data_IF_503576200088
#
_entry.id   IF_503576200088
#
_cell.length_a   1.000
_cell.length_b   1.000
_cell.length_c   1.000
_cell.angle_alpha   90.00
_cell.angle_beta   90.00
_cell.angle_gamma   90.00
#
_symmetry.space_group_name_H-M   'P 1'
#
loop_
_entity.id
_entity.type
_entity.pdbx_description
1 polymer ?
#
# COMPACT_ATOMS: atom_id res chain seq x y z
N UNK A 1 1.08 1.83 9.97
CA UNK A 1 0.75 1.42 8.61
C UNK A 1 2.37 2.24 7.71
N UNK A 2 2.36 1.74 6.77
CA UNK A 2 3.47 1.59 5.70
C UNK A 2 4.32 3.38 5.84
N UNK A 3 5.22 3.62 6.03
CA UNK A 3 6.21 4.67 6.05
C UNK A 3 5.71 5.40 3.91
N UNK A 4 5.52 7.03 4.14
CA UNK A 4 5.21 7.25 2.97
C UNK A 4 6.35 7.47 2.17
N UNK A 5 6.86 7.06 0.65
CA UNK A 5 7.85 6.96 0.17
C UNK A 5 7.87 8.73 -0.30
N UNK A 6 9.33 8.90 0.55
CA UNK A 6 9.37 10.64 0.11
C UNK A 6 10.18 11.01 -1.26
N UNK A 7 9.44 10.46 -2.60
CA UNK A 7 10.13 9.85 -3.67
C UNK A 7 9.47 11.28 -4.07
N UNK A 8 10.09 12.15 -5.06
CA UNK A 8 9.93 13.58 -6.03
C UNK A 8 9.59 12.78 -7.48
N UNK A 9 8.96 13.29 -8.16
CA UNK A 9 9.07 13.13 -9.39
C UNK A 9 8.11 13.59 -10.65
N UNK A 10 7.22 13.31 -11.50
CA UNK A 10 5.97 13.90 -12.38
C UNK A 10 5.34 13.07 -12.83
N UNK A 11 4.14 13.33 -12.64
CA UNK A 11 3.02 12.43 -12.96
C UNK A 11 2.19 12.94 -13.85
N UNK A 12 2.12 11.80 -15.04
CA UNK A 12 1.97 12.22 -16.39
C UNK A 12 0.73 12.02 -16.89
N UNK A 13 -0.25 12.71 -17.89
CA UNK A 13 -1.27 12.33 -18.73
C UNK A 13 -0.65 11.93 -20.16
N UNK A 14 -0.99 10.66 -20.69
CA UNK A 14 -0.27 10.47 -21.63
C UNK A 14 -1.59 10.15 -22.81
N UNK A 15 -1.63 11.09 -23.81
CA UNK A 15 -2.30 10.38 -25.03
C UNK A 15 -1.87 9.69 -26.06
N UNK A 16 -2.61 8.84 -26.92
CA UNK A 16 -2.86 8.16 -27.76
C UNK A 16 -3.53 8.89 -29.37
N UNK A 17 -2.54 9.23 -30.51
CA UNK A 17 -3.19 9.80 -31.59
C UNK A 17 -2.44 8.72 -32.82
N UNK A 18 -3.37 8.24 -33.81
CA UNK A 18 -2.99 7.14 -34.89
C UNK A 18 -2.28 8.43 -36.09
N UNK A 19 -0.96 7.96 -36.72
CA UNK A 19 -0.54 8.22 -37.62
C UNK A 19 -1.41 8.66 -39.01
N UNK A 20 -1.93 7.75 -39.06
CA UNK A 20 -2.96 7.74 -40.20
C UNK A 20 -3.99 8.82 -40.40
N UNK A 21 -4.90 8.69 -39.17
CA UNK A 21 -6.06 9.13 -39.26
C UNK A 21 -5.98 11.01 -38.63
N UNK A 22 -5.18 10.78 -37.82
CA UNK A 22 -4.61 11.50 -36.71
C UNK A 22 -5.69 12.04 -35.70
N UNK A 23 -6.49 11.31 -35.57
CA UNK A 23 -7.62 11.13 -34.29
C UNK A 23 -6.82 10.57 -33.03
N UNK A 24 -7.63 11.94 -32.33
CA UNK A 24 -6.63 10.97 -30.59
C UNK A 24 -7.93 10.08 -29.94
N UNK A 25 -7.46 8.65 -29.70
CA UNK A 25 -8.31 8.13 -28.89
C UNK A 25 -8.49 8.51 -27.80
N UNK A 26 -9.57 7.91 -26.82
CA UNK A 26 -10.30 8.44 -25.26
C UNK A 26 -9.35 7.54 -24.70
N UNK A 27 -8.18 6.68 -24.84
CA UNK A 27 -7.65 5.90 -23.36
C UNK A 27 -6.48 7.31 -23.15
N UNK A 28 -6.20 7.19 -21.85
CA UNK A 28 -5.33 7.93 -21.41
C UNK A 28 -4.44 7.11 -20.13
N UNK A 29 -3.63 7.55 -20.41
CA UNK A 29 -2.39 6.89 -19.42
C UNK A 29 -1.86 7.60 -18.02
N UNK A 30 -2.60 7.18 -17.06
CA UNK A 30 -1.88 7.72 -15.72
C UNK A 30 -0.92 7.35 -14.97
N UNK A 31 0.45 8.24 -15.29
CA UNK A 31 1.74 7.17 -14.59
C UNK A 31 2.50 8.28 -14.28
N UNK A 32 3.61 8.02 -13.60
CA UNK A 32 4.86 8.66 -13.01
C UNK A 32 6.26 8.18 -13.25
N UNK A 33 7.26 9.43 -13.33
CA UNK A 33 8.63 9.23 -13.32
C UNK A 33 9.47 9.73 -12.12
N UNK A 34 10.17 9.10 -11.39
CA UNK A 34 10.79 9.41 -10.07
C UNK A 34 11.80 9.97 -10.34
N UNK A 35 12.25 11.06 -9.35
CA UNK A 35 13.60 11.70 -9.11
C UNK A 35 13.59 12.95 -10.68
N UNK A 36 15.10 12.94 -11.31
CA UNK A 36 15.44 13.48 -12.33
C UNK A 36 14.67 13.15 -13.74
N UNK A 37 14.38 11.78 -13.42
CA UNK A 37 13.65 11.03 -14.62
C UNK A 37 12.92 11.53 -15.86
N UNK A 38 13.09 12.18 -16.35
CA UNK A 38 11.82 12.99 -17.29
C UNK A 38 10.72 12.31 -18.52
N UNK A 39 9.54 12.89 -18.59
CA UNK A 39 8.27 11.84 -19.11
C UNK A 39 9.22 11.78 -20.14
N UNK A 40 9.64 12.42 -20.92
CA UNK A 40 10.02 12.51 -22.45
C UNK A 40 10.53 10.88 -22.64
N UNK A 41 11.80 10.30 -21.59
CA UNK A 41 12.15 9.19 -21.48
C UNK A 41 11.41 8.24 -21.55
N UNK A 42 9.94 8.29 -20.61
CA UNK A 42 9.56 7.22 -20.60
C UNK A 42 8.56 7.32 -22.05
N UNK A 43 8.12 8.28 -22.18
CA UNK A 43 7.38 8.43 -23.56
C UNK A 43 8.18 7.36 -24.87
N UNK A 44 9.46 7.32 -24.93
CA UNK A 44 9.98 6.33 -25.45
C UNK A 44 10.08 5.28 -25.49
N UNK A 45 10.50 5.11 -23.76
CA UNK A 45 9.72 3.90 -23.81
C UNK A 45 8.47 3.11 -24.24
N UNK A 46 7.83 3.73 -23.80
CA UNK A 46 6.28 3.27 -24.18
C UNK A 46 6.23 3.70 -25.96
N UNK A 47 6.58 4.43 -26.68
CA UNK A 47 6.22 4.45 -27.98
C UNK A 47 6.74 3.00 -28.65
N UNK A 48 8.11 2.53 -28.15
CA UNK A 48 9.06 1.25 -28.61
C UNK A 48 7.58 0.31 -29.08
N UNK A 49 7.57 -0.08 -30.38
CA UNK A 49 6.46 -1.08 -30.82
C UNK A 49 5.10 -0.50 -30.64
N UNK A 50 4.82 0.48 -30.37
CA UNK A 50 3.56 0.84 -30.87
C UNK A 50 3.19 1.74 -32.17
N UNK A 51 2.06 1.58 -32.78
CA UNK A 51 1.25 1.75 -34.16
C UNK A 51 1.03 3.32 -33.80
N UNK A 52 0.84 3.48 -32.60
CA UNK A 52 0.08 5.05 -32.56
C UNK A 52 1.28 5.82 -32.15
N UNK A 53 1.04 7.50 -32.14
CA UNK A 53 1.82 8.38 -31.27
C UNK A 53 1.39 8.27 -30.14
N UNK A 54 2.13 8.00 -28.94
CA UNK A 54 1.80 8.59 -27.76
C UNK A 54 2.66 9.84 -27.21
N UNK A 55 1.85 10.54 -26.73
CA UNK A 55 2.58 11.99 -26.42
C UNK A 55 1.99 12.62 -24.97
N UNK A 56 2.92 13.70 -24.15
CA UNK A 56 2.85 14.05 -22.98
C UNK A 56 1.60 15.27 -23.29
N UNK A 57 0.15 14.48 -22.67
CA UNK A 57 -1.00 15.55 -22.79
C UNK A 57 -0.56 16.66 -21.53
N UNK A 58 -0.40 15.95 -20.21
CA UNK A 58 0.51 17.05 -19.28
C UNK A 58 1.38 16.01 -18.51
N UNK A 59 2.46 17.30 -17.75
CA UNK A 59 3.11 16.38 -16.81
C UNK A 59 2.91 17.36 -15.70
N UNK A 60 2.92 16.79 -14.01
CA UNK A 60 2.74 17.87 -13.18
C UNK A 60 3.67 17.41 -12.11
N UNK A 61 5.06 17.99 -11.51
CA UNK A 61 5.50 17.78 -10.35
C UNK A 61 5.08 17.74 -9.47
N UNK A 62 5.45 16.80 -8.60
CA UNK A 62 4.70 16.27 -7.22
C UNK A 62 6.38 15.71 -6.10
N UNK A 63 6.03 16.43 -5.21
CA UNK A 63 7.25 16.18 -4.28
C UNK A 63 6.80 14.98 -3.89
N UNK A 64 5.88 13.85 -3.82
CA UNK A 64 5.51 12.48 -3.41
C UNK A 64 5.08 11.86 -4.23
N UNK A 65 5.22 11.11 -5.53
CA UNK A 65 4.95 11.17 -6.71
C UNK A 65 4.22 9.90 -6.87
N UNK A 66 4.72 9.30 -6.01
CA UNK A 66 3.47 7.73 -5.98
C UNK A 66 2.61 7.48 -5.44
N UNK A 67 2.42 8.56 -4.23
CA UNK A 67 1.33 8.77 -3.77
C UNK A 67 0.43 9.24 -4.68
N UNK A 68 0.43 10.61 -5.39
CA UNK A 68 -0.56 10.92 -6.41
C UNK A 68 -0.86 10.31 -7.51
N UNK A 69 0.01 9.78 -7.84
CA UNK A 69 -0.28 8.27 -8.94
C UNK A 69 -1.66 7.29 -8.76
N UNK A 70 -0.82 6.46 -7.07
CA UNK A 70 -1.93 5.65 -6.54
C UNK A 70 -2.97 6.23 -6.49
N UNK A 71 -3.45 7.39 -5.54
CA UNK A 71 -4.81 8.00 -5.57
C UNK A 71 -5.34 8.03 -6.67
N UNK A 72 -4.60 8.70 -7.80
CA UNK A 72 -5.41 8.82 -9.10
C UNK A 72 -5.68 7.64 -9.65
N UNK A 73 -4.84 6.86 -9.69
CA UNK A 73 -5.74 5.34 -10.09
C UNK A 73 -6.92 4.98 -9.27
N UNK A 74 -6.92 4.60 -7.77
CA UNK A 74 -8.17 4.83 -7.03
C UNK A 74 -9.58 5.82 -7.22
N UNK A 75 -8.86 7.17 -7.70
CA UNK A 75 -10.08 8.11 -7.83
C UNK A 75 -10.68 7.86 -8.58
N UNK A 76 -10.08 7.51 -10.41
CA UNK A 76 -10.46 7.25 -11.17
C UNK A 76 -10.78 5.98 -11.84
N UNK A 77 -10.63 4.83 -10.84
CA UNK A 77 -10.98 3.82 -11.32
C UNK A 77 -12.41 2.80 -11.78
N UNK A 78 -13.43 3.98 -11.56
CA UNK A 78 -14.04 3.34 -12.98
C UNK A 78 -13.99 3.45 -14.22
N UNK A 79 -13.13 4.58 -14.27
CA UNK A 79 -12.65 4.24 -15.78
C UNK A 79 -11.20 3.72 -16.34
N UNK A 80 -10.67 2.84 -15.38
CA UNK A 80 -9.91 2.32 -15.52
C UNK A 80 -10.11 0.82 -15.95
N UNK A 81 -9.23 0.41 -16.93
CA UNK A 81 -9.70 -0.53 -18.13
C UNK A 81 -8.47 -1.39 -17.45
N UNK A 82 -7.24 -1.62 -17.98
CA UNK A 82 -6.30 -2.14 -17.36
C UNK A 82 -4.73 -1.78 -17.35
N UNK A 83 -3.63 -2.44 -16.98
CA UNK A 83 -2.07 -1.64 -16.82
C UNK A 83 -2.38 -0.25 -15.94
N UNK A 84 -2.10 0.95 -16.49
CA UNK A 84 -2.18 2.31 -16.04
C UNK A 84 -3.05 3.05 -17.04
N UNK A 85 -3.90 2.35 -18.05
CA UNK A 85 -5.01 3.04 -18.89
C UNK A 85 -5.91 3.32 -18.50
N UNK A 86 -6.74 4.40 -18.64
CA UNK A 86 -8.22 4.79 -18.62
C UNK A 86 -8.40 5.17 -19.51
N UNK A 87 -10.57 5.26 -19.49
CA UNK A 87 -11.28 5.41 -20.76
C UNK A 87 -11.86 7.06 -20.18
N UNK A 88 -11.44 7.89 -20.79
CA UNK A 88 -11.70 9.09 -20.16
C UNK A 88 -11.74 10.45 -21.90
N UNK A 89 -13.25 11.18 -21.01
CA UNK A 89 -13.08 12.32 -22.58
C UNK A 89 -12.62 13.71 -21.99
N UNK A 90 -12.55 14.34 -22.95
CA UNK A 90 -11.77 15.33 -22.35
C UNK A 90 -11.87 16.42 -21.45
N UNK A 91 -13.48 16.53 -20.56
CA UNK A 91 -13.23 17.28 -19.72
C UNK A 91 -13.11 16.19 -18.83
N UNK A 92 -13.28 15.16 -18.79
CA UNK A 92 -12.51 13.94 -17.77
C UNK A 92 -11.12 13.89 -17.27
N UNK A 93 -10.78 13.97 -18.49
CA UNK A 93 -8.97 14.48 -18.40
C UNK A 93 -9.00 15.82 -17.56
N UNK A 94 -9.44 16.95 -18.14
CA UNK A 94 -9.34 18.43 -17.39
C UNK A 94 -9.39 18.20 -16.09
N UNK A 95 -10.74 17.45 -15.50
CA UNK A 95 -10.88 17.25 -14.23
C UNK A 95 -9.95 16.58 -13.64
N UNK A 96 -9.23 15.35 -14.23
CA UNK A 96 -8.36 14.93 -13.99
C UNK A 96 -6.80 15.37 -13.28
N UNK A 97 -6.31 16.58 -13.94
CA UNK A 97 -5.63 17.23 -13.96
C UNK A 97 -6.04 18.36 -12.57
N UNK A 98 -7.26 18.61 -13.11
CA UNK A 98 -7.69 19.29 -11.72
C UNK A 98 -7.32 19.16 -10.19
N UNK A 99 -7.57 18.18 -10.46
CA UNK A 99 -7.60 16.60 -8.91
C UNK A 99 -5.75 16.52 -8.51
N UNK A 100 -5.41 15.91 -9.70
CA UNK A 100 -3.93 16.13 -9.18
C UNK A 100 -3.31 17.08 -8.73
N UNK A 101 -3.73 18.60 -9.08
CA UNK A 101 -2.59 19.59 -9.01
C UNK A 101 -3.61 19.61 -7.49
N UNK A 102 -4.71 19.78 -6.84
CA UNK A 102 -5.22 19.88 -5.93
C UNK A 102 -4.13 18.77 -4.30
N UNK A 103 -4.32 17.36 -5.18
CA UNK A 103 -3.24 16.70 -3.88
C UNK A 103 -2.13 16.79 -4.18
N UNK A 104 -1.25 17.76 -5.54
CA UNK A 104 0.09 18.05 -4.75
C UNK A 104 0.15 19.01 -4.13
N UNK A 105 -0.88 20.26 -4.31
CA UNK A 105 -0.69 21.30 -3.40
C UNK A 105 -0.86 20.63 -2.04
N UNK A 106 -1.83 19.77 -1.46
CA UNK A 106 -1.67 19.42 -0.21
C UNK A 106 -0.87 18.88 0.05
N UNK A 107 0.19 18.01 -0.51
CA UNK A 107 1.53 17.54 -0.38
C UNK A 107 2.70 18.27 0.07
N UNK A 108 2.39 19.53 -0.82
CA UNK A 108 3.30 20.34 -0.91
C UNK A 108 3.17 21.33 0.81
N UNK A 109 1.76 21.57 1.01
CA UNK A 109 1.51 22.13 2.35
C UNK A 109 2.13 21.17 3.44
N UNK A 110 2.33 19.99 3.16
CA UNK A 110 2.55 19.17 4.79
C UNK A 110 3.88 18.57 4.09
N UNK A 111 4.24 18.79 3.21
CA UNK A 111 5.93 18.18 3.17
C UNK A 111 6.92 18.06 4.16
N UNK A 112 7.20 19.52 4.75
CA UNK A 112 7.84 19.61 5.66
C UNK A 112 8.20 19.24 6.81
N UNK A 113 6.78 18.91 7.08
CA UNK A 113 6.07 18.37 8.65
C UNK A 113 6.78 16.75 8.20
N UNK A 114 6.01 16.13 7.05
CA UNK A 114 6.42 14.91 7.14
C UNK A 114 8.12 14.28 7.05
N UNK A 115 8.49 15.00 6.47
CA UNK A 115 10.27 15.26 6.13
C UNK A 115 10.87 15.42 7.74
N UNK A 116 10.50 16.37 8.13
CA UNK A 116 10.65 16.66 9.60
C UNK A 116 9.95 15.69 10.86
N UNK A 117 9.54 14.97 10.29
CA UNK A 117 9.12 13.88 11.22
C UNK A 117 9.72 12.49 10.84
N UNK A 118 10.37 12.41 9.79
CA UNK A 118 11.23 10.98 9.86
C UNK A 118 12.29 11.24 10.21
N UNK A 119 12.93 12.78 10.20
CA UNK A 119 14.34 12.79 10.53
C UNK A 119 14.51 12.89 12.56
N UNK A 120 13.64 13.01 12.57
CA UNK A 120 13.41 12.93 14.31
C UNK A 120 12.97 11.25 14.87
N UNK A 121 12.85 10.64 13.55
CA UNK A 121 12.78 9.51 13.91
C UNK A 121 13.92 8.70 13.95
N UNK A 122 15.41 9.65 13.82
CA UNK A 122 16.66 8.75 13.98
C UNK A 122 17.34 9.76 15.31
N UNK A 123 16.44 10.15 15.86
CA UNK A 123 17.27 11.23 16.94
C UNK A 123 16.86 10.31 18.10
N UNK A 124 17.44 10.26 18.59
CA UNK A 124 17.44 9.52 20.13
C UNK A 124 16.98 10.33 21.47
N UNK A 125 16.14 9.56 21.80
CA UNK A 125 15.09 10.04 22.95
C UNK A 125 15.33 10.50 24.10
N UNK A 126 15.13 11.59 24.90
CA UNK A 126 15.44 11.98 25.85
C UNK A 126 15.21 11.66 27.13
N UNK A 127 14.50 10.32 27.04
CA UNK A 127 14.27 9.38 28.14
C UNK A 127 12.98 9.86 28.96
N UNK A 128 12.90 11.54 28.72
CA UNK A 128 11.45 12.14 29.13
C UNK A 128 10.44 12.34 28.46
N UNK A 129 8.92 11.88 29.56
CA UNK A 129 7.99 11.95 28.79
C UNK A 129 7.55 13.82 28.78
N UNK A 130 6.78 14.59 28.41
CA UNK A 130 6.14 15.50 28.43
C UNK A 130 5.02 15.57 28.46
N UNK A 131 4.30 16.75 29.52
CA UNK A 131 2.73 17.22 29.66
C UNK A 131 2.14 17.41 27.95
N UNK A 132 0.82 17.31 28.03
CA UNK A 132 0.05 17.49 26.66
C UNK A 132 -0.35 18.85 26.91
N UNK A 133 0.28 19.08 25.68
CA UNK A 133 0.01 20.43 25.17
C UNK A 133 -1.49 20.61 24.51
N UNK A 134 -2.47 21.72 24.59
CA UNK A 134 -3.61 22.10 23.55
C UNK A 134 -3.57 21.17 22.52
N UNK A 135 -2.35 21.74 21.56
CA UNK A 135 -2.29 21.66 20.34
C UNK A 135 -1.66 19.91 20.32
N UNK A 136 -1.51 19.33 20.84
CA UNK A 136 -1.20 17.81 21.07
C UNK A 136 -2.62 17.38 21.15
N UNK A 137 -3.39 17.69 22.05
CA UNK A 137 -4.54 17.37 22.03
C UNK A 137 -5.30 17.24 21.08
N UNK A 138 -5.61 18.32 21.11
CA UNK A 138 -6.65 18.52 19.19
C UNK A 138 -6.10 17.42 18.07
N UNK A 139 -4.71 17.25 17.94
CA UNK A 139 -4.08 16.65 16.68
C UNK A 139 -4.39 14.85 17.05
N UNK A 140 -4.20 14.93 18.37
CA UNK A 140 -4.53 13.71 18.98
C UNK A 140 -6.13 12.97 18.84
N UNK A 141 -7.04 14.08 19.12
CA UNK A 141 -8.08 13.74 19.28
C UNK A 141 -8.64 13.25 17.65
N UNK A 142 -7.97 14.39 16.84
CA UNK A 142 -8.65 14.15 14.78
C UNK A 142 -8.07 13.00 14.54
N UNK A 143 -6.33 12.60 15.08
CA UNK A 143 -6.20 11.12 14.65
C UNK A 143 -6.12 10.05 15.05
N UNK A 144 -7.06 9.71 16.15
CA UNK A 144 -7.76 8.67 16.97
C UNK A 144 -8.67 8.68 16.01
N UNK A 145 -9.63 9.78 15.91
CA UNK A 145 -10.84 9.57 14.79
C UNK A 145 -10.81 9.05 13.44
N UNK A 146 -9.49 9.48 12.46
CA UNK A 146 -9.12 9.01 11.55
C UNK A 146 -8.59 7.82 11.57
N UNK A 147 -8.55 7.17 13.14
CA UNK A 147 -8.02 5.80 12.88
C UNK A 147 -9.13 4.67 13.21
N UNK A 148 -10.18 5.51 13.59
CA UNK A 148 -11.31 4.90 13.80
C UNK A 148 -12.24 4.69 12.14
N UNK A 149 -12.25 5.46 11.41
CA UNK A 149 -12.83 5.48 9.85
C UNK A 149 -12.19 4.45 9.33
N UNK A 150 -10.41 4.24 9.39
CA UNK A 150 -10.03 3.64 8.66
C UNK A 150 -10.23 2.23 9.14
N UNK A 151 -10.15 2.11 10.75
CA UNK A 151 -10.81 0.54 11.14
C UNK A 151 -12.21 -0.15 10.83
N UNK A 152 -13.25 0.88 10.33
CA UNK A 152 -14.47 0.96 9.55
C UNK A 152 -14.54 0.47 8.14
N UNK A 153 -13.43 1.51 7.45
CA UNK A 153 -13.05 1.30 5.89
C UNK A 153 -12.63 -0.24 5.81
N UNK A 154 -11.72 -0.35 6.75
CA UNK A 154 -10.86 -1.83 6.58
C UNK A 154 -11.98 -3.09 6.81
N UNK A 155 -13.36 -2.82 7.66
CA UNK A 155 -13.80 -3.71 8.36
C UNK A 155 -15.16 -3.91 6.91
N UNK A 156 -15.38 -2.95 6.50
CA UNK A 156 -16.48 -3.05 5.05
C UNK A 156 -15.69 -3.84 4.18
N UNK A 157 -14.47 -3.65 3.65
CA UNK A 157 -13.81 -4.25 2.54
C UNK A 157 -13.74 -5.53 2.98
N UNK A 158 -13.37 -6.32 4.30
CA UNK A 158 -13.26 -7.35 4.99
C UNK A 158 -14.41 -8.30 4.42
N UNK A 159 -15.74 -7.31 4.81
CA UNK A 159 -17.09 -8.06 4.25
C UNK A 159 -17.15 -8.18 3.17
N UNK A 160 -16.89 -7.79 1.85
CA UNK A 160 -17.17 -7.43 0.76
C UNK A 160 -16.08 -8.55 0.30
N UNK A 161 -14.61 -8.81 0.59
CA UNK A 161 -14.12 -9.45 0.01
C UNK A 161 -14.59 -10.85 0.46
N UNK A 162 -14.98 -11.00 1.76
CA UNK A 162 -15.63 -12.28 1.82
C UNK A 162 -17.23 -12.45 1.11
N UNK A 163 -17.91 -11.53 1.02
CA UNK A 163 -19.11 -12.09 0.33
C UNK A 163 -18.43 -12.23 -1.35
N UNK A 164 -17.66 -11.54 -1.90
CA UNK A 164 -17.24 -12.29 -3.25
C UNK A 164 -16.13 -13.55 -3.55
N UNK A 165 -15.91 -13.79 -2.29
CA UNK A 165 -15.17 -15.18 -2.45
C UNK A 165 -16.04 -16.13 -2.15
N UNK A 166 -17.41 -15.85 -1.55
CA UNK A 166 -18.30 -16.58 -1.30
C UNK A 166 -19.13 -17.31 -2.82
N UNK A 167 -19.23 -15.93 -3.38
CA UNK A 167 -19.63 -15.75 -4.76
C UNK A 167 -18.69 -16.60 -6.13
N UNK A 168 -17.41 -16.54 -5.61
CA UNK A 168 -16.53 -17.66 -6.34
C UNK A 168 -16.45 -19.14 -5.92
N UNK A 169 -17.12 -19.39 -5.03
CA UNK A 169 -16.76 -20.58 -4.60
C UNK A 169 -15.42 -21.50 -4.84
N UNK A 170 -15.24 -22.28 -5.60
CA UNK A 170 -14.06 -22.98 -6.19
C UNK A 170 -13.43 -22.79 -7.53
N UNK A 171 -13.79 -21.70 -7.75
CA UNK A 171 -13.87 -21.09 -9.45
C UNK A 171 -12.52 -20.51 -9.10
N UNK A 172 -11.52 -20.43 -10.56
CA UNK A 172 -10.65 -19.52 -10.75
C UNK A 172 -9.88 -18.09 -10.92
N UNK A 173 -11.62 -17.55 -10.94
CA UNK A 173 -12.01 -16.36 -11.19
C UNK A 173 -13.20 -15.79 -11.46
N UNK A 174 -13.71 -14.52 -11.35
CA UNK A 174 -14.58 -13.64 -11.50
C UNK A 174 -14.39 -12.96 -12.56
N UNK A 175 -14.72 -13.25 -13.70
CA UNK A 175 -14.74 -12.34 -15.02
C UNK A 175 -15.07 -10.99 -14.50
N UNK A 176 -13.88 -9.96 -14.93
CA UNK A 176 -13.19 -8.51 -14.42
C UNK A 176 -13.77 -8.12 -13.27
N UNK A 177 -13.55 -9.14 -11.66
CA UNK A 177 -13.93 -8.55 -10.81
C UNK A 177 -12.87 -9.33 -9.78
N UNK A 178 -12.42 -10.55 -10.13
CA UNK A 178 -10.95 -11.23 -9.34
C UNK A 178 -10.32 -12.19 -10.09
N UNK A 179 -9.08 -12.58 -9.60
CA UNK A 179 -8.39 -14.03 -10.08
C UNK A 179 -8.29 -14.39 -8.61
N UNK A 180 -7.68 -16.04 -8.93
CA UNK A 180 -7.05 -17.05 -7.82
C UNK A 180 -5.93 -17.35 -8.75
N UNK A 181 -4.39 -17.14 -8.10
CA UNK A 181 -3.49 -17.13 -8.54
C UNK A 181 -2.57 -18.49 -7.61
N UNK A 182 -2.16 -19.66 -8.45
CA UNK A 182 -1.41 -20.79 -7.88
C UNK A 182 -0.30 -19.88 -7.21
N UNK A 183 0.00 -20.63 -5.83
CA UNK A 183 1.52 -20.38 -5.15
C UNK A 183 2.05 -21.28 -4.56
N UNK A 184 3.20 -21.37 -5.44
CA UNK A 184 4.26 -22.78 -5.05
C UNK A 184 4.72 -22.09 -3.72
N UNK A 185 4.75 -23.17 -2.82
CA UNK A 185 4.95 -23.16 -1.56
C UNK A 185 6.51 -22.58 -0.94
N UNK A 186 6.61 -21.91 -0.62
CA UNK A 186 7.35 -20.93 -0.54
C UNK A 186 8.82 -21.58 0.16
N UNK A 187 10.30 -21.43 -0.49
CA UNK A 187 11.20 -22.52 0.48
C UNK A 187 11.53 -21.04 1.41
N UNK A 188 11.75 -21.53 2.90
CA UNK A 188 12.53 -20.66 4.23
C UNK A 188 13.43 -21.34 4.72
N UNK A 189 14.85 -20.72 4.45
CA UNK A 189 15.95 -21.01 5.96
C UNK A 189 15.04 -20.69 7.14
N UNK A 190 14.86 -21.91 8.04
CA UNK A 190 15.24 -21.80 9.40
C UNK A 190 16.38 -21.45 10.34
N UNK A 191 16.57 -20.26 10.14
CA UNK A 191 17.57 -19.25 10.78
C UNK A 191 17.29 -19.63 12.51
N UNK A 192 16.39 -19.66 13.03
CA UNK A 192 16.09 -19.91 14.31
C UNK A 192 16.22 -21.04 14.63
N UNK A 193 15.92 -22.34 13.98
CA UNK A 193 16.52 -23.53 14.31
C UNK A 193 18.26 -23.97 14.06
N UNK A 194 18.46 -23.24 13.02
CA UNK A 194 20.31 -23.22 13.22
C UNK A 194 20.68 -22.99 14.09
N UNK A 195 20.31 -21.76 14.90
CA UNK A 195 20.76 -20.80 16.06
C UNK A 195 20.70 -21.97 17.12
N UNK A 196 19.42 -22.65 17.57
CA UNK A 196 19.38 -23.75 18.79
C UNK A 196 20.20 -24.64 18.37
N UNK A 197 20.53 -25.25 17.33
CA UNK A 197 21.03 -26.47 17.17
C UNK A 197 22.41 -26.39 16.65
N UNK A 198 23.00 -25.03 16.10
CA UNK A 198 24.20 -24.96 16.12
C UNK A 198 25.20 -23.30 16.27
N UNK A 199 25.10 -22.39 17.86
CA UNK A 199 24.94 -21.68 17.96
C UNK A 199 26.43 -20.96 17.26
N UNK A 200 27.45 -21.87 17.81
CA UNK A 200 28.70 -21.04 17.42
C UNK A 200 28.45 -21.21 15.86
N UNK A 201 28.29 -21.61 15.23
CA UNK A 201 27.94 -22.12 13.93
C UNK A 201 27.33 -20.79 13.31
N UNK A 202 26.26 -20.51 13.84
CA UNK A 202 25.20 -19.11 13.63
C UNK A 202 26.26 -18.01 13.92
N UNK A 203 27.03 -17.83 14.78
CA UNK A 203 27.56 -16.88 15.42
C UNK A 203 28.84 -16.77 14.31
N UNK A 204 29.99 -17.36 13.56
CA UNK A 204 30.55 -17.20 12.45
C UNK A 204 30.06 -16.82 11.49
N UNK A 205 28.55 -17.05 11.02
CA UNK A 205 28.01 -16.72 9.74
C UNK A 205 27.41 -15.12 10.35
N UNK A 206 27.30 -14.13 11.47
CA UNK A 206 26.61 -13.68 11.44
C UNK A 206 27.37 -12.04 11.27
N UNK A 207 27.01 -11.57 10.43
CA UNK A 207 27.43 -10.07 10.02
C UNK A 207 27.65 -9.02 11.01
N UNK A 208 28.72 -8.48 10.87
CA UNK A 208 28.88 -7.21 11.48
C UNK A 208 27.88 -6.11 12.07
N UNK A 209 27.89 -5.97 13.40
CA UNK A 209 26.54 -5.14 13.75
C UNK A 209 26.70 -3.70 13.18
N UNK A 210 25.38 -3.18 12.76
CA UNK A 210 24.68 -2.47 12.22
C UNK A 210 23.98 -1.23 13.57
N UNK A 211 24.46 0.10 14.01
CA UNK A 211 23.76 0.54 14.96
C UNK A 211 22.83 1.78 14.11
N UNK A 212 22.25 1.80 14.11
CA UNK A 212 20.84 2.43 14.30
C UNK A 212 20.28 2.88 14.98
N UNK A 213 19.64 4.39 15.38
CA UNK A 213 18.98 5.27 16.15
C UNK A 213 17.33 4.51 16.20
N UNK A 214 16.22 3.75 16.51
CA UNK A 214 15.20 3.43 15.83
C UNK A 214 14.45 3.16 17.02
N UNK A 215 12.84 3.34 17.43
CA UNK A 215 11.96 3.22 18.30
C UNK A 215 10.37 3.39 17.38
N UNK A 216 9.52 2.99 17.42
CA UNK A 216 8.85 2.71 17.33
C UNK A 216 7.26 3.38 18.01
N UNK A 217 6.84 4.51 16.99
CA UNK A 217 5.80 5.65 17.19
C UNK A 217 4.38 4.44 17.83
N UNK A 218 3.96 5.25 18.85
CA UNK A 218 2.09 4.65 19.11
C UNK A 218 2.06 5.67 20.03
N UNK A 219 0.48 5.53 19.55
CA UNK A 219 -0.40 6.22 19.71
C UNK A 219 -1.23 5.65 20.75
N UNK A 220 -1.37 5.95 22.17
CA UNK A 220 -2.42 5.81 23.34
C UNK A 220 -3.97 6.12 23.00
N UNK A 221 -4.50 5.61 23.99
CA UNK A 221 -6.21 5.54 23.76
C UNK A 221 -6.87 5.46 22.71
N UNK A 222 -6.06 4.51 22.12
CA UNK A 222 -7.18 4.34 20.70
C UNK A 222 -8.12 3.63 20.42
N UNK A 223 -9.31 4.62 20.23
CA UNK A 223 -10.62 3.49 20.50
C UNK A 223 -10.73 2.41 19.31
N UNK A 224 -11.87 2.06 19.79
CA UNK A 224 -11.58 0.11 19.54
C UNK A 224 -12.79 0.42 18.65
N UNK A 225 -13.21 -0.41 17.20
CA UNK A 225 -14.41 -0.36 16.13
C UNK A 225 -15.02 -1.20 17.32
N UNK A 226 -15.11 -2.36 17.59
CA UNK A 226 -16.39 -2.83 18.76
C UNK A 226 -16.81 -1.90 19.57
N UNK A 227 -16.37 -0.53 20.04
CA UNK A 227 -17.39 0.22 20.91
C UNK A 227 -17.55 1.50 20.05
N UNK A 228 -16.94 2.02 19.14
CA UNK A 228 -17.64 2.78 18.22
C UNK A 228 -18.46 2.37 16.99
N UNK A 229 -18.19 1.28 16.57
CA UNK A 229 -19.11 0.48 15.57
C UNK A 229 -19.27 -0.70 16.12
N UNK A 230 -19.99 -1.34 16.78
CA UNK A 230 -20.32 -2.70 17.05
C UNK A 230 -21.04 -3.52 16.71
N UNK A 231 -22.50 -2.96 15.42
CA UNK A 231 -22.86 -3.52 14.72
C UNK A 231 -21.76 -3.76 13.16
N UNK A 232 -20.89 -3.34 12.66
CA UNK A 232 -20.15 -3.34 11.80
C UNK A 232 -18.98 -4.57 12.25
N UNK A 233 -19.04 -4.47 13.79
CA UNK A 233 -17.32 -5.30 14.52
C UNK A 233 -17.99 -6.42 14.73
N UNK A 234 -19.68 -6.92 14.87
CA UNK A 234 -20.52 -7.95 14.97
C UNK A 234 -20.53 -8.55 13.85
N UNK A 235 -20.73 -7.81 12.88
CA UNK A 235 -20.85 -8.16 11.13
C UNK A 235 -19.40 -9.43 10.66
N UNK A 236 -18.23 -8.59 11.11
CA UNK A 236 -17.05 -9.08 10.49
C UNK A 236 -17.01 -10.50 11.39
N UNK A 237 -17.46 -10.59 12.72
CA UNK A 237 -17.26 -11.40 13.76
C UNK A 237 -17.79 -12.86 13.18
N UNK A 238 -19.63 -12.47 12.46
CA UNK A 238 -20.56 -13.30 11.71
C UNK A 238 -20.19 -13.74 10.62
N UNK A 239 -19.01 -13.70 10.08
CA UNK A 239 -18.16 -13.82 8.55
C UNK A 239 -18.20 -15.44 9.19
N UNK A 240 -18.43 -16.20 8.06
CA UNK A 240 -18.58 -17.53 8.23
C UNK A 240 -16.94 -17.91 7.35
N UNK A 241 -16.04 -18.93 8.03
CA UNK A 241 -14.92 -19.53 7.48
C UNK A 241 -14.88 -19.79 6.40
N UNK A 242 -14.23 -19.78 4.97
CA UNK A 242 -14.18 -19.86 3.91
C UNK A 242 -13.19 -21.47 4.48
N UNK A 243 -13.53 -22.31 3.83
CA UNK A 243 -12.39 -23.79 3.50
C UNK A 243 -12.42 -24.33 2.82
N UNK A 244 -11.12 -23.58 1.88
CA UNK A 244 -11.00 -24.28 0.73
C UNK A 244 -8.97 -24.39 0.28
N UNK A 245 -8.39 -25.50 0.13
CA UNK A 245 -7.14 -25.94 -0.34
C UNK A 245 -7.29 -25.45 -1.71
N UNK A 246 -5.87 -25.45 -1.84
CA UNK A 246 -5.17 -24.89 -3.65
C UNK A 246 -5.63 -25.88 -4.33
N UNK A 247 -6.05 -27.08 -4.02
CA UNK A 247 -6.39 -28.46 -4.92
C UNK A 247 -7.80 -28.76 -4.91
N UNK A 248 -8.93 -27.67 -4.31
CA UNK A 248 -10.21 -27.29 -4.56
C UNK A 248 -10.45 -26.49 -5.52
N UNK A 249 -9.22 -25.50 -6.03
CA UNK A 249 -9.23 -24.76 -7.26
C UNK A 249 -9.21 -25.11 -8.34
N UNK A 250 -10.41 -24.47 -9.23
CA UNK A 250 -10.42 -25.14 -10.41
C UNK A 250 -10.19 -24.07 -11.34
N UNK A 251 -8.61 -23.57 -11.75
CA UNK A 251 -7.75 -22.59 -11.66
C UNK A 251 -8.86 -22.06 -13.80
N UNK A 252 -8.97 -22.96 -14.33
CA UNK A 252 -9.77 -23.01 -15.64
C UNK A 252 -11.16 -22.15 -15.80
N UNK A 253 -11.49 -22.47 -14.55
CA UNK A 253 -12.94 -22.21 -13.95
C UNK A 253 -13.27 -20.64 -14.11
N UNK A 254 -14.33 -20.09 -14.82
CA UNK A 254 -14.30 -18.38 -14.54
C UNK A 254 -16.01 -18.70 -14.05
N UNK A 255 -16.17 -17.67 -13.03
CA UNK A 255 -17.61 -16.99 -13.43
C UNK A 255 -18.19 -15.93 -14.20
N UNK A 256 -19.50 -15.81 -13.97
CA UNK A 256 -19.91 -14.49 -14.78
C UNK A 256 -20.68 -13.85 -13.74
N UNK A 257 -20.04 -12.36 -13.39
CA UNK A 257 -20.53 -11.78 -12.93
C UNK A 257 -21.68 -11.21 -13.02
N UNK A 258 -22.35 -11.66 -11.98
CA UNK A 258 -23.88 -10.78 -11.87
C UNK A 258 -23.72 -9.43 -11.40
N UNK A 259 -25.10 -8.57 -11.24
CA UNK A 259 -25.29 -7.52 -10.74
C UNK A 259 -25.11 -7.06 -9.08
N UNK A 260 -25.15 -8.22 -8.61
CA UNK A 260 -25.12 -7.58 -6.93
C UNK A 260 -23.87 -8.24 -6.89
N UNK A 261 -22.41 -9.19 -7.73
CA UNK A 261 -21.13 -9.06 -8.04
C UNK A 261 -20.76 -7.74 -8.03
N UNK A 262 -21.36 -7.44 -9.42
CA UNK A 262 -20.53 -5.92 -9.96
C UNK A 262 -21.07 -5.02 -9.21
N UNK A 263 -21.77 -4.52 -8.15
CA UNK A 263 -22.00 -3.69 -7.31
C UNK A 263 -20.83 -3.80 -5.78
N UNK A 264 -21.07 -5.13 -5.72
CA UNK A 264 -19.95 -5.27 -4.55
C UNK A 264 -18.57 -4.89 -4.74
N UNK A 265 -18.23 -5.41 -6.06
CA UNK A 265 -17.06 -4.67 -6.57
C UNK A 265 -16.91 -3.21 -6.72
N UNK A 266 -17.99 -2.40 -7.10
CA UNK A 266 -17.72 -0.95 -7.27
C UNK A 266 -17.60 -0.79 -5.89
N UNK A 267 -18.33 -1.28 -4.90
CA UNK A 267 -18.19 -0.26 -3.13
C UNK A 267 -16.93 -1.03 -3.08
N UNK A 268 -15.76 -2.14 -3.01
CA UNK A 268 -14.96 -2.14 -2.93
C UNK A 268 -13.72 -1.74 -3.53
N UNK A 269 -14.12 -1.03 -4.61
CA UNK A 269 -13.33 0.27 -5.26
C UNK A 269 -13.20 1.28 -4.37
N UNK A 270 -14.25 1.67 -4.07
CA UNK A 270 -15.08 3.05 -3.78
C UNK A 270 -14.36 3.21 -2.29
N UNK A 271 -14.07 2.29 -1.79
CA UNK A 271 -13.56 1.77 -0.31
C UNK A 271 -12.09 1.74 -0.33
N UNK A 272 -11.12 1.37 -1.70
CA UNK A 272 -9.73 1.80 -1.62
C UNK A 272 -9.86 3.48 -1.98
N UNK A 273 -10.70 3.98 -2.49
CA UNK A 273 -10.11 5.02 -2.92
C UNK A 273 -10.34 5.65 -1.60
N UNK A 274 -11.26 5.61 -0.66
CA UNK A 274 -11.59 6.10 0.47
C UNK A 274 -10.42 5.83 1.93
N UNK A 275 -10.01 4.76 1.75
CA UNK A 275 -9.16 4.58 2.72
C UNK A 275 -7.34 4.86 1.92
N UNK A 276 -7.68 5.57 1.47
CA UNK A 276 -6.06 6.01 0.80
C UNK A 276 -5.67 7.17 1.10
N UNK A 277 -7.43 7.53 0.95
CA UNK A 277 -7.14 9.39 1.51
C UNK A 277 -7.26 9.54 2.84
N UNK A 278 -7.86 8.70 3.80
CA UNK A 278 -7.81 8.84 5.04
C UNK A 278 -6.37 8.10 5.88
N UNK A 279 -6.00 7.47 5.00
CA UNK A 279 -4.54 7.21 5.33
C UNK A 279 -3.27 8.19 5.23
N UNK A 280 -3.67 8.71 3.96
CA UNK A 280 -2.38 10.13 3.59
C UNK A 280 -3.10 11.23 4.84
N UNK A 281 -4.21 11.55 5.36
CA UNK A 281 -5.22 12.07 6.40
C UNK A 281 -4.11 11.87 7.82
N UNK A 282 -4.28 10.48 8.20
CA UNK A 282 -3.27 9.91 9.13
C UNK A 282 -2.19 10.12 9.21
N UNK A 283 -1.52 10.00 8.20
CA UNK A 283 -0.49 10.10 8.27
C UNK A 283 0.66 11.46 8.46
N UNK A 284 -0.16 12.43 8.00
CA UNK A 284 -0.04 13.98 8.33
C UNK A 284 -0.52 14.27 9.38
N UNK A 285 -1.32 13.69 10.42
CA UNK A 285 -1.67 13.87 11.76
C UNK A 285 -0.53 13.11 12.39
N UNK A 286 -0.29 12.22 12.58
CA UNK A 286 1.21 11.06 12.96
C UNK A 286 2.45 12.11 12.69
N UNK A 287 2.59 12.82 11.42
CA UNK A 287 3.78 13.62 11.31
C UNK A 287 3.93 14.43 12.53
N UNK A 288 2.69 14.86 12.60
CA UNK A 288 2.27 16.79 13.35
C UNK A 288 2.31 16.32 14.43
N UNK A 289 1.82 14.70 14.84
CA UNK A 289 2.06 14.96 16.37
C UNK A 289 3.75 14.14 16.57
N UNK A 290 4.23 13.51 16.11
CA UNK A 290 5.89 13.15 16.23
C UNK A 290 6.25 14.63 16.17
N UNK A 291 6.01 15.38 15.24
CA UNK A 291 6.85 16.63 15.46
C UNK A 291 6.73 17.36 16.65
N UNK A 292 5.52 17.39 17.25
CA UNK A 292 5.48 18.15 18.78
C UNK A 292 5.85 17.14 19.96
N UNK A 293 5.87 15.58 19.75
CA UNK A 293 6.92 14.91 20.71
C UNK A 293 8.05 15.61 20.48
N UNK A 294 8.76 16.13 19.36
CA UNK A 294 10.43 16.25 19.53
C UNK A 294 11.35 14.81 19.64
N UNK A 295 12.13 15.27 20.51
CA UNK A 295 13.18 14.36 20.81
C UNK A 295 12.73 13.49 22.25
N UNK A 296 11.39 13.93 23.09
CA UNK A 296 11.16 13.36 24.26
C UNK A 296 10.81 11.76 23.85
N UNK A 297 10.20 10.69 24.91
CA UNK A 297 9.95 9.84 25.01
C UNK A 297 8.23 9.44 24.89
N UNK A 298 7.72 10.71 24.37
CA UNK A 298 6.24 10.84 24.32
C UNK A 298 5.48 11.88 24.95
N UNK A 299 4.38 12.01 24.86
CA UNK A 299 4.10 13.17 25.40
C UNK A 299 2.49 12.31 26.31
N UNK A 300 2.42 12.43 27.41
CA UNK A 300 1.61 12.10 28.71
C UNK A 300 0.43 11.66 28.00
N UNK A 301 -0.44 10.57 28.22
CA UNK A 301 -1.59 10.54 27.59
C UNK A 301 -2.00 10.48 26.15
N UNK A 302 -0.90 10.87 25.23
CA UNK A 302 -1.54 10.37 24.03
C UNK A 302 -0.92 9.83 23.01
N UNK A 303 0.75 9.75 23.55
CA UNK A 303 1.74 8.82 22.62
C UNK A 303 3.04 8.42 23.16
N UNK A 304 3.81 7.81 22.68
CA UNK A 304 4.90 7.05 23.02
C UNK A 304 6.02 6.74 21.83
N UNK A 305 7.36 7.14 22.03
CA UNK A 305 7.81 7.40 20.66
C UNK A 305 9.62 7.40 21.38
N UNK A 306 9.74 6.09 22.07
CA UNK A 306 11.17 6.02 22.39
C UNK A 306 12.62 5.12 22.21
N UNK A 307 12.92 6.07 21.38
CA UNK A 307 14.23 5.87 20.07
C UNK A 307 15.29 5.74 20.75
N UNK A 308 16.11 4.72 20.37
CA UNK A 308 17.38 4.14 21.11
C UNK A 308 18.67 3.58 20.16
N UNK A 309 19.59 3.72 20.65
CA UNK A 309 20.72 3.59 19.61
C UNK A 309 20.29 1.75 19.72
N UNK A 310 19.84 1.10 18.36
CA UNK A 310 20.15 -0.81 18.70
C UNK A 310 20.71 -1.14 17.41
N UNK A 311 21.73 -2.01 18.47
CA UNK A 311 22.47 -2.84 17.21
C UNK A 311 22.12 -3.83 16.82
N UNK A 312 21.97 -3.94 15.81
CA UNK A 312 21.49 -5.38 14.83
C UNK A 312 22.51 -6.09 13.92
N UNK A 313 22.69 -7.37 14.45
CA UNK A 313 23.30 -8.20 13.75
C UNK A 313 22.34 -8.85 12.84
N UNK A 314 23.04 -9.71 11.35
CA UNK A 314 22.24 -10.06 10.73
C UNK A 314 22.86 -11.67 10.16
N UNK A 315 22.31 -12.60 9.83
CA UNK A 315 23.21 -13.86 9.51
C UNK A 315 23.15 -13.96 7.81
N UNK A 316 24.19 -14.11 7.90
CA UNK A 316 24.84 -13.93 6.24
C UNK A 316 24.59 -15.58 5.65
N UNK A 317 23.19 -15.47 5.20
CA UNK A 317 22.83 -16.66 4.71
C UNK A 317 23.67 -17.00 3.26
N UNK A 318 23.78 -16.02 2.44
CA UNK A 318 24.36 -16.43 1.31
C UNK A 318 25.34 -17.06 1.68
N UNK A 319 26.83 -16.25 2.41
CA UNK A 319 28.04 -17.52 2.29
C UNK A 319 28.28 -18.36 3.39
N UNK A 320 26.81 -18.72 4.25
CA UNK A 320 26.75 -19.81 5.37
C UNK A 320 25.94 -21.03 3.98
N UNK A 321 25.54 -20.79 2.91
CA UNK A 321 24.69 -21.50 2.04
C UNK A 321 26.07 -22.14 1.16
N UNK A 322 26.73 -20.90 0.55
CA UNK A 322 28.14 -21.45 -0.15
C UNK A 322 29.39 -21.97 0.74
N UNK A 323 29.74 -22.20 2.33
CA UNK A 323 30.47 -22.73 2.75
C UNK A 323 29.86 -24.16 3.27
N UNK A 324 28.54 -24.04 3.65
CA UNK A 324 27.62 -25.41 3.95
C UNK A 324 26.31 -25.93 3.46
N UNK A 325 26.76 -26.24 2.15
CA UNK A 325 25.58 -26.51 1.58
C UNK A 325 24.21 -27.49 2.14
N UNK A 326 24.58 -28.39 2.46
CA UNK A 326 24.37 -29.87 3.16
C UNK A 326 23.54 -29.13 4.24
N UNK A 327 24.06 -28.75 5.09
CA UNK A 327 23.52 -27.89 6.29
C UNK A 327 22.58 -27.23 5.87
N UNK A 328 22.75 -26.17 4.98
CA UNK A 328 21.70 -25.38 4.88
C UNK A 328 20.30 -25.85 4.31
N UNK A 329 20.42 -27.14 3.44
CA UNK A 329 19.19 -27.80 2.87
C UNK A 329 19.13 -28.18 4.09
N UNK A 330 19.57 -28.68 5.16
CA UNK A 330 18.55 -29.68 6.09
C UNK A 330 17.70 -28.43 7.14
N UNK A 331 18.27 -27.56 7.14
CA UNK A 331 17.49 -26.14 7.70
C UNK A 331 16.65 -25.37 6.80
N UNK A 332 16.90 -25.57 5.60
CA UNK A 332 15.45 -25.13 4.38
C UNK A 332 14.30 -26.27 4.53
N UNK A 333 13.08 -25.24 4.45
CA UNK A 333 11.70 -26.13 4.68
C UNK A 333 10.80 -25.42 3.39
N UNK A 334 10.05 -26.57 2.99
CA UNK A 334 9.13 -25.78 2.10
C UNK A 334 7.94 -25.78 2.59
N UNK A 335 7.26 -24.41 2.45
CA UNK A 335 5.67 -24.13 2.97
C UNK A 335 4.41 -25.07 2.23
N UNK A 336 3.71 -25.60 2.41
CA UNK A 336 3.16 -26.01 1.58
C UNK A 336 2.64 -24.92 0.48
N UNK A 337 2.17 -25.91 -0.98
CA UNK A 337 1.15 -24.99 -1.90
C UNK A 337 -0.23 -24.07 -1.32
N UNK A 338 -0.19 -22.81 -2.04
CA UNK A 338 -1.84 -22.02 -1.76
C UNK A 338 -1.99 -21.24 -2.86
N UNK A 339 -3.25 -20.29 -2.70
CA UNK A 339 -3.34 -19.43 -3.16
C UNK A 339 -4.07 -18.29 -3.07
N UNK A 340 -3.73 -17.02 -3.83
CA UNK A 340 -3.61 -15.69 -3.51
C UNK A 340 -5.20 -15.23 -4.51
N UNK A 341 -6.47 -15.10 -3.42
CA UNK A 341 -7.49 -14.22 -4.09
C UNK A 341 -6.90 -12.62 -4.47
N UNK A 342 -6.69 -12.27 -5.86
CA UNK A 342 -6.45 -10.83 -6.64
C UNK A 342 -7.96 -10.44 -6.86
N UNK A 343 -8.62 -9.17 -6.18
CA UNK A 343 -9.63 -8.25 -6.24
C UNK A 343 -9.10 -7.04 -7.32
N UNK A 344 -9.71 -7.02 -8.19
CA UNK A 344 -8.92 -6.21 -9.37
C UNK A 344 -9.57 -4.69 -8.63
N UNK A 345 -8.50 -3.85 -8.93
CA UNK A 345 -8.90 -2.04 -8.55
C UNK A 345 -9.90 -1.36 -8.99
N UNK A 346 -9.58 -2.33 -10.78
CA UNK A 346 -10.18 -1.62 -11.78
C UNK A 346 -11.28 -2.19 -12.71
N UNK A 347 -12.27 -1.86 -13.21
CA UNK A 347 -13.61 -2.49 -13.93
C UNK A 347 -13.20 -1.82 -15.58
N UNK A 348 -13.13 -3.90 -16.00
CA UNK A 348 -13.41 -4.16 -17.41
C UNK A 348 -14.92 -4.33 -17.68
N UNK A 349 -15.74 -4.60 -16.81
CA UNK A 349 -17.09 -5.10 -17.22
C UNK A 349 -17.52 -3.75 -17.85
N UNK A 350 -18.98 -3.43 -18.57
CA UNK A 350 -19.76 -2.28 -19.21
C UNK A 350 -20.61 -1.84 -17.63
N UNK A 351 -20.68 -0.86 -18.06
CA UNK A 351 -22.03 -0.06 -16.97
C UNK A 351 -23.11 0.25 -17.47
#
# INVERSE_FOLDING_TARGET
>A
MAKIKLTPGQLYFLRERDFLTGEISRYVKIGLVRDEKETAKRIAEHQTGNPREIYDYRSIGSPFVEHVETLMHYWFAPKWITGEWFNMNEEEIDDAIEIAEKIIREQQDSKDTIERSYELGSVESTGETIEASEDAQKVWEELTQAKVEMDALAARKKIIDHKLRKALGNAGGIEGVLSVSFKEGGIRFDDKLLLEDHPELHEEYSTKETSSVTGPFTVKGKKALKKENPELSNEVKSLEKIDLDVSDIDFEKSVEPTEQIKALHADYINIQREAYIKDWHYTGLEARLKILTADSDGIDGLCGWKRELKHKASFDKKRFEEDHPELAKKYTRKSPDNFAVNIFSWRNYPT
#
